data_IF_593888916440
#
_entry.id   IF_593888916440
#
_cell.length_a   1.000
_cell.length_b   1.000
_cell.length_c   1.000
_cell.angle_alpha   90.00
_cell.angle_beta   90.00
_cell.angle_gamma   90.00
#
_symmetry.space_group_name_H-M   'P 1'
#
loop_
_entity.id
_entity.type
_entity.pdbx_description
1 polymer ?
#
# COMPACT_ATOMS: atom_id res chain seq x y z
N UNK A 1 -21.99 -10.22 -4.37
CA UNK A 1 -21.57 -9.68 -3.40
C UNK A 1 -20.86 -8.25 -3.91
N UNK A 2 -21.25 -7.70 -2.77
CA UNK A 2 -20.07 -5.80 -3.31
C UNK A 2 -19.25 -6.24 -2.13
N UNK A 3 -18.36 -6.02 -3.06
CA UNK A 3 -16.37 -6.01 -2.36
C UNK A 3 -16.07 -5.05 -0.96
N UNK A 4 -15.85 -5.22 -0.01
CA UNK A 4 -15.47 -4.18 0.81
C UNK A 4 -13.75 -4.59 1.07
N UNK A 5 -13.73 -3.49 1.36
CA UNK A 5 -11.98 -2.93 1.99
C UNK A 5 -12.02 -3.77 3.58
N UNK A 6 -13.18 -3.90 4.29
CA UNK A 6 -13.03 -4.44 5.29
C UNK A 6 -12.79 -6.18 5.62
N UNK A 7 -12.55 -6.75 4.51
CA UNK A 7 -12.56 -8.22 4.17
C UNK A 7 -11.17 -7.90 3.53
N UNK A 8 -10.31 -6.99 3.30
CA UNK A 8 -8.87 -7.71 3.05
C UNK A 8 -7.96 -7.35 4.87
N UNK A 9 -7.26 -8.74 4.83
CA UNK A 9 -6.58 -8.72 5.43
C UNK A 9 -5.65 -8.13 5.54
N UNK A 10 -5.03 -6.79 5.72
CA UNK A 10 -4.08 -5.92 5.50
C UNK A 10 -2.71 -6.47 6.45
N UNK A 11 -2.66 -7.80 7.30
CA UNK A 11 -1.29 -8.19 7.90
C UNK A 11 -1.48 -9.64 7.82
N UNK A 12 -2.23 -10.33 6.62
CA UNK A 12 -1.50 -11.16 6.20
C UNK A 12 -0.17 -11.35 5.31
N UNK A 13 0.68 -12.31 6.14
CA UNK A 13 2.07 -12.34 5.50
C UNK A 13 2.29 -13.28 4.32
N UNK A 14 1.54 -14.15 4.02
CA UNK A 14 1.06 -14.91 2.90
C UNK A 14 0.66 -14.47 1.22
N UNK A 15 0.14 -13.21 1.25
CA UNK A 15 -0.47 -12.86 0.65
C UNK A 15 -0.79 -11.56 0.29
N UNK A 16 -0.99 -10.31 -0.56
CA UNK A 16 -1.24 -9.33 -0.77
C UNK A 16 -2.42 -8.90 -1.25
N UNK A 17 -2.88 -8.15 -0.35
CA UNK A 17 -4.01 -7.30 -0.80
C UNK A 17 -4.73 -7.22 -2.49
N UNK A 18 -3.99 -6.92 -3.30
CA UNK A 18 -4.07 -7.71 -4.79
C UNK A 18 -4.73 -9.10 -5.13
N UNK A 19 -4.04 -10.19 -4.53
CA UNK A 19 -4.94 -11.48 -4.70
C UNK A 19 -6.02 -12.01 -3.76
N UNK A 20 -6.07 -11.00 -3.05
CA UNK A 20 -7.47 -11.23 -1.96
C UNK A 20 -8.68 -10.23 -2.61
N UNK A 21 -8.25 -9.58 -3.94
CA UNK A 21 -9.43 -8.40 -4.22
C UNK A 21 -9.97 -9.30 -5.31
N UNK A 22 -11.32 -8.99 -6.27
CA UNK A 22 -11.37 -9.16 -7.21
C UNK A 22 -10.33 -8.40 -8.39
N UNK A 23 -10.36 -8.75 -9.61
CA UNK A 23 -9.82 -8.35 -10.61
C UNK A 23 -10.46 -7.11 -10.63
N UNK A 24 -11.66 -6.82 -11.09
CA UNK A 24 -12.44 -5.49 -11.32
C UNK A 24 -12.77 -4.37 -10.48
N UNK A 25 -12.05 -4.84 -9.07
CA UNK A 25 -11.62 -3.99 -7.97
C UNK A 25 -10.06 -3.13 -7.56
N UNK A 26 -9.18 -4.26 -8.38
CA UNK A 26 -8.18 -4.02 -8.37
C UNK A 26 -7.02 -3.41 -9.73
N UNK A 27 -5.96 -2.82 -9.16
CA UNK A 27 -4.97 -2.16 -10.49
C UNK A 27 -3.76 -2.51 -9.53
N UNK A 28 -2.58 -3.20 -10.40
CA UNK A 28 -0.97 -3.42 -10.14
C UNK A 28 -0.32 -2.40 -10.95
N UNK A 29 0.81 -1.58 -10.37
CA UNK A 29 1.70 -0.73 -11.20
C UNK A 29 3.06 -1.44 -10.50
N UNK A 30 4.14 -1.46 -11.18
CA UNK A 30 5.51 -1.99 -11.08
C UNK A 30 6.48 -0.88 -10.40
N UNK A 31 6.57 -0.96 -9.18
CA UNK A 31 7.50 0.16 -8.52
C UNK A 31 8.58 0.09 -9.37
N UNK A 32 9.47 -0.58 -10.07
CA UNK A 32 10.18 -0.32 -10.94
C UNK A 32 10.13 0.82 -12.00
N UNK A 33 8.84 1.46 -12.52
CA UNK A 33 8.33 1.82 -13.64
C UNK A 33 8.93 3.56 -12.73
N UNK A 34 8.59 3.51 -11.51
CA UNK A 34 9.61 4.63 -10.43
C UNK A 34 11.00 4.76 -9.99
N UNK A 35 11.74 4.08 -10.31
CA UNK A 35 13.10 3.96 -10.26
C UNK A 35 13.76 5.42 -10.78
N UNK A 36 12.94 5.21 -12.14
CA UNK A 36 13.52 6.86 -12.93
C UNK A 36 13.10 7.84 -12.31
N UNK A 37 13.34 9.24 -11.98
CA UNK A 37 13.20 10.20 -11.44
C UNK A 37 12.08 11.03 -12.51
N UNK A 38 12.12 10.92 -14.18
CA UNK A 38 11.36 11.30 -15.01
C UNK A 38 9.91 10.66 -14.73
N UNK A 39 9.24 9.54 -14.44
CA UNK A 39 8.51 9.06 -13.77
C UNK A 39 7.55 9.48 -12.63
N UNK A 40 8.32 10.29 -12.00
CA UNK A 40 7.87 10.63 -10.49
C UNK A 40 6.98 11.89 -10.52
N UNK A 41 6.71 12.48 -11.03
CA UNK A 41 5.59 13.22 -11.46
C UNK A 41 4.51 12.51 -11.20
N UNK A 42 4.35 11.17 -12.22
CA UNK A 42 3.33 10.23 -12.54
C UNK A 42 2.88 9.75 -11.59
N UNK A 43 3.78 9.34 -10.40
CA UNK A 43 4.13 8.78 -9.35
C UNK A 43 3.05 9.28 -8.50
N UNK A 44 2.98 11.05 -8.46
CA UNK A 44 2.41 11.92 -7.49
C UNK A 44 1.02 12.01 -8.07
N UNK A 45 1.01 12.29 -9.55
CA UNK A 45 -0.44 12.39 -10.04
C UNK A 45 -1.35 11.09 -9.42
N UNK A 46 -1.15 10.10 -9.52
CA UNK A 46 -1.34 8.72 -9.18
C UNK A 46 -1.91 8.52 -7.67
N UNK A 47 -0.91 8.86 -6.31
CA UNK A 47 -1.12 9.17 -5.10
C UNK A 47 -2.50 9.81 -5.47
N UNK A 48 -2.08 10.87 -5.71
CA UNK A 48 -2.96 12.38 -5.53
C UNK A 48 -4.77 11.64 -5.98
N UNK A 49 -4.54 11.08 -7.18
CA UNK A 49 -6.06 10.23 -7.77
C UNK A 49 -6.87 9.41 -6.77
N UNK A 50 -5.70 8.54 -6.05
CA UNK A 50 -6.47 7.64 -5.05
C UNK A 50 -6.76 8.07 -4.33
N UNK A 51 -6.11 9.43 -3.43
CA UNK A 51 -5.98 10.00 -2.02
C UNK A 51 -5.79 11.87 -2.19
N UNK A 52 -7.88 12.04 -2.48
CA UNK A 52 -7.55 13.29 -2.47
C UNK A 52 -7.24 14.63 -1.29
N UNK A 53 -7.07 15.59 -1.62
CA UNK A 53 -6.34 16.64 -0.28
C UNK A 53 -6.97 16.19 1.42
N UNK A 54 -8.09 15.81 1.82
CA UNK A 54 -9.14 16.16 2.83
C UNK A 54 -9.39 14.05 3.48
N UNK A 55 -8.50 13.53 2.11
CA UNK A 55 -8.76 11.61 2.95
C UNK A 55 -8.34 11.49 4.06
N UNK A 56 -8.91 11.03 5.24
CA UNK A 56 -8.45 10.13 6.36
C UNK A 56 -7.72 9.02 6.23
N UNK A 57 -6.49 9.24 5.65
CA UNK A 57 -5.79 7.86 5.11
C UNK A 57 -5.09 7.55 6.91
N UNK A 58 -5.43 6.02 7.00
CA UNK A 58 -4.28 5.17 7.95
C UNK A 58 -3.40 4.83 6.89
N UNK A 59 -1.97 4.53 7.35
CA UNK A 59 -1.04 3.74 7.31
C UNK A 59 -1.19 2.37 7.87
N UNK A 60 -0.81 1.25 7.44
CA UNK A 60 -0.28 -0.04 8.16
C UNK A 60 0.55 -0.68 7.78
N UNK A 61 1.42 -1.40 8.57
CA UNK A 61 2.35 -2.02 8.38
C UNK A 61 3.14 -3.08 9.29
N UNK A 62 3.89 -3.91 8.97
CA UNK A 62 4.76 -4.86 9.37
C UNK A 62 6.08 -4.07 9.66
N UNK A 63 6.37 -4.07 11.79
CA UNK A 63 7.33 -3.59 11.82
C UNK A 63 8.22 -4.20 12.60
N UNK A 64 8.29 -5.51 12.55
CA UNK A 64 9.18 -6.07 13.13
C UNK A 64 8.18 -7.95 13.86
N UNK A 65 9.53 -8.40 14.06
CA UNK A 65 8.79 -9.89 14.82
C UNK A 65 10.00 -10.66 15.25
N UNK A 66 9.64 -11.69 15.99
CA UNK A 66 10.09 -12.39 17.19
C UNK A 66 10.91 -13.42 16.80
N UNK A 67 12.26 -13.93 17.17
CA UNK A 67 12.93 -14.93 16.33
C UNK A 67 13.29 -15.40 18.57
N UNK A 68 12.19 -16.19 19.06
CA UNK A 68 12.31 -17.05 20.31
C UNK A 68 11.68 -15.54 21.26
N UNK A 69 12.37 -15.27 21.74
CA UNK A 69 12.23 -14.00 22.60
C UNK A 69 13.10 -12.98 22.58
N UNK A 70 13.87 -13.16 21.32
CA UNK A 70 14.27 -11.47 20.89
C UNK A 70 13.61 -11.16 19.90
N UNK A 71 12.89 -9.86 20.15
CA UNK A 71 12.04 -8.70 19.07
C UNK A 71 13.45 -8.31 17.92
N UNK A 72 13.05 -8.56 17.02
CA UNK A 72 13.95 -8.00 15.89
C UNK A 72 12.82 -6.67 15.37
N UNK A 73 13.78 -5.82 14.89
CA UNK A 73 12.70 -4.57 14.01
C UNK A 73 13.21 -4.22 13.10
N UNK A 74 11.97 -4.33 11.83
CA UNK A 74 12.41 -3.80 10.49
C UNK A 74 12.24 -2.23 10.30
N UNK A 75 13.55 -1.75 9.69
CA UNK A 75 13.90 -0.38 9.41
C UNK A 75 12.62 -0.08 8.68
N UNK A 76 11.84 1.18 9.05
CA UNK A 76 10.45 1.77 7.97
C UNK A 76 11.08 2.57 7.66
N UNK A 77 12.15 3.46 7.55
CA UNK A 77 12.71 4.81 6.99
C UNK A 77 11.39 5.77 7.11
N UNK A 78 10.66 5.97 7.83
CA UNK A 78 9.28 7.04 8.19
C UNK A 78 9.75 7.94 8.69
N UNK A 79 10.73 8.50 9.09
CA UNK A 79 10.90 9.84 9.98
C UNK A 79 11.08 11.17 8.64
N UNK A 80 11.35 10.56 7.58
CA UNK A 80 12.14 11.42 6.29
C UNK A 80 10.78 11.99 5.85
N UNK A 81 10.00 11.08 5.78
CA UNK A 81 8.23 11.35 5.20
C UNK A 81 7.19 11.56 6.11
N UNK A 82 6.60 10.94 7.34
CA UNK A 82 5.74 10.81 7.50
C UNK A 82 6.10 11.65 9.37
N UNK A 83 5.50 12.68 9.36
CA UNK A 83 5.51 13.21 11.07
C UNK A 83 4.43 12.18 12.20
N UNK A 84 5.17 11.16 12.79
CA UNK A 84 4.54 10.31 13.69
C UNK A 84 4.18 10.73 14.94
N UNK A 85 2.47 11.12 15.37
CA UNK A 85 2.41 11.54 16.67
C UNK A 85 1.11 10.88 17.32
N UNK A 86 0.80 9.35 16.19
CA UNK A 86 -0.87 8.51 16.82
C UNK A 86 -0.41 7.13 16.62
N UNK A 87 1.22 6.91 16.62
CA UNK A 87 1.26 5.30 16.45
C UNK A 87 0.85 4.41 17.69
N UNK A 88 0.18 3.38 16.96
CA UNK A 88 -0.18 2.30 17.90
C UNK A 88 0.32 0.88 16.80
N UNK A 89 0.73 0.15 18.14
CA UNK A 89 1.27 -1.41 17.53
C UNK A 89 0.10 -2.21 18.24
N UNK A 90 0.63 -3.59 17.32
CA UNK A 90 -0.70 -4.33 17.35
C UNK A 90 0.43 -5.77 17.34
N UNK A 91 0.07 -6.87 17.95
CA UNK A 91 0.73 -8.05 18.53
C UNK A 91 0.09 -8.82 17.90
N UNK A 92 0.72 -9.99 17.01
CA UNK A 92 -0.22 -10.76 16.35
C UNK A 92 0.78 -11.85 16.61
N UNK A 93 0.03 -13.34 16.11
CA UNK A 93 0.78 -14.84 16.24
C UNK A 93 0.35 -15.14 14.98
N UNK A 94 0.92 -15.67 14.33
CA UNK A 94 0.23 -16.68 12.77
C UNK A 94 0.16 -17.83 13.25
N UNK A 95 -0.79 -19.08 12.07
CA UNK A 95 -0.70 -19.96 12.83
C UNK A 95 0.61 -20.92 13.24
N UNK A 96 1.55 -20.35 12.97
CA UNK A 96 2.92 -21.40 13.22
C UNK A 96 3.23 -20.96 14.07
N UNK A 97 2.81 -20.06 14.96
CA UNK A 97 3.35 -19.81 16.74
C UNK A 97 4.09 -18.35 16.16
N UNK A 98 4.66 -17.78 15.02
CA UNK A 98 5.60 -16.83 14.60
C UNK A 98 4.94 -15.88 15.17
N UNK A 99 5.68 -15.26 15.71
CA UNK A 99 4.85 -13.61 16.66
C UNK A 99 5.14 -12.39 16.07
N UNK A 100 4.58 -11.41 15.25
CA UNK A 100 5.10 -10.32 14.87
C UNK A 100 3.98 -8.88 15.15
N UNK A 101 4.81 -8.07 15.00
CA UNK A 101 4.57 -6.53 15.12
C UNK A 101 4.24 -5.65 14.41
N UNK A 102 2.67 -5.13 14.23
CA UNK A 102 2.11 -4.08 13.16
C UNK A 102 2.18 -2.79 13.79
N UNK A 103 2.66 -1.96 13.21
CA UNK A 103 1.81 -0.51 13.58
C UNK A 103 1.14 0.09 12.65
N UNK A 104 -0.15 0.90 13.19
CA UNK A 104 -1.30 1.50 12.64
C UNK A 104 -1.18 3.06 13.12
N UNK A 105 -0.80 3.95 12.05
CA UNK A 105 -0.53 5.53 12.42
C UNK A 105 -2.07 6.27 11.28
N UNK A 106 -2.54 7.09 11.94
CA UNK A 106 -3.62 7.70 11.33
C UNK A 106 -3.72 9.11 10.85
N UNK A 107 -4.12 9.48 10.30
CA UNK A 107 -4.48 11.42 9.52
C UNK A 107 -2.79 11.99 9.01
N UNK A 108 -2.80 10.71 7.73
CA UNK A 108 -1.54 10.51 7.15
C UNK A 108 -1.79 11.41 5.65
N UNK A 109 -0.90 12.43 5.12
CA UNK A 109 -1.59 13.11 4.21
C UNK A 109 -0.97 12.39 2.53
N UNK A 110 -1.86 12.71 1.65
CA UNK A 110 -1.11 12.27 0.05
C UNK A 110 0.07 13.00 0.05
N UNK A 111 0.98 13.75 0.14
CA UNK A 111 2.42 14.02 0.21
C UNK A 111 3.11 12.83 0.82
N UNK A 112 2.69 12.38 1.90
CA UNK A 112 3.77 11.43 2.57
C UNK A 112 3.16 10.15 2.20
N UNK A 113 2.47 9.84 2.03
CA UNK A 113 2.02 8.51 1.07
C UNK A 113 2.47 8.80 -0.38
N UNK A 114 2.73 9.60 -1.04
CA UNK A 114 3.77 10.05 -2.04
C UNK A 114 5.33 9.84 -1.80
N UNK A 115 5.80 10.56 -0.65
CA UNK A 115 7.14 10.71 -0.26
C UNK A 115 7.66 9.19 0.31
N UNK A 116 6.61 8.40 0.54
CA UNK A 116 6.65 7.24 0.97
C UNK A 116 7.04 6.01 -0.32
N UNK A 117 5.97 5.92 -1.25
CA UNK A 117 6.47 5.30 -2.54
C UNK A 117 7.14 5.91 -3.22
N UNK A 118 7.86 7.09 -3.24
CA UNK A 118 8.80 7.83 -4.14
C UNK A 118 10.30 7.17 -3.10
N UNK A 119 10.31 6.88 -2.12
CA UNK A 119 11.50 6.26 -1.42
C UNK A 119 11.35 5.41 -1.27
N UNK A 120 10.60 4.41 -1.68
CA UNK A 120 10.72 2.67 -2.26
C UNK A 120 11.24 2.84 -3.46
N UNK A 121 10.38 2.81 -4.22
CA UNK A 121 10.49 3.17 -6.11
C UNK A 121 12.27 3.86 -6.06
N UNK A 122 12.75 4.28 -5.27
CA UNK A 122 14.25 4.89 -5.08
C UNK A 122 15.24 4.04 -4.55
N UNK A 123 14.90 2.56 -4.37
CA UNK A 123 15.52 1.86 -3.41
C UNK A 123 16.02 1.92 -1.95
N UNK A 124 15.26 2.56 -1.38
CA UNK A 124 14.90 2.89 0.19
C UNK A 124 14.42 2.04 0.32
N UNK A 125 14.85 0.60 1.08
CA UNK A 125 14.31 -0.63 1.82
C UNK A 125 13.17 -0.14 2.95
N UNK A 126 12.17 0.33 2.77
CA UNK A 126 10.89 0.42 3.55
C UNK A 126 10.12 -1.25 3.50
N UNK A 127 9.29 -1.44 4.98
CA UNK A 127 9.04 -2.61 4.90
C UNK A 127 7.73 -2.59 4.41
N UNK A 128 6.95 -3.47 3.56
CA UNK A 128 5.93 -3.14 2.90
C UNK A 128 4.71 -2.38 3.80
N UNK A 129 4.33 -1.68 3.20
CA UNK A 129 3.17 -0.42 3.81
C UNK A 129 1.76 -0.49 3.02
N UNK A 130 0.39 -0.57 4.31
CA UNK A 130 -0.80 -0.30 3.21
C UNK A 130 -1.23 1.38 3.75
N UNK A 131 -1.71 1.91 2.64
CA UNK A 131 -2.56 3.50 2.76
C UNK A 131 -3.98 3.01 2.79
N UNK A 132 -4.54 3.59 3.21
CA UNK A 132 -5.92 2.86 3.63
C UNK A 132 -7.00 4.19 3.93
N UNK A 133 -8.42 4.06 3.61
CA UNK A 133 -9.56 4.59 3.69
C UNK A 133 -10.43 3.57 3.89
N UNK A 134 -11.52 4.42 4.06
CA UNK A 134 -13.17 3.25 4.59
C UNK A 134 -13.28 2.16 3.10
N UNK A 135 -12.97 2.83 1.89
CA UNK A 135 -13.29 2.34 0.83
C UNK A 135 -12.09 2.47 -0.55
N UNK A 136 -10.91 2.48 -0.07
CA UNK A 136 -9.15 1.92 -1.13
C UNK A 136 -8.76 1.86 -0.10
N UNK A 137 -7.57 1.18 -0.90
CA UNK A 137 -6.30 0.56 -0.20
C UNK A 137 -4.99 0.55 -1.27
N UNK A 138 -4.13 1.20 -0.78
CA UNK A 138 -3.15 1.32 -1.37
C UNK A 138 -1.99 0.63 -0.44
N UNK A 139 -1.00 -0.63 -1.05
CA UNK A 139 -0.55 -1.39 -0.76
C UNK A 139 1.03 -1.01 -1.67
N UNK A 140 2.11 -0.86 -0.93
CA UNK A 140 3.14 -0.56 -1.44
C UNK A 140 4.41 -1.32 -1.16
N UNK A 141 5.19 -2.26 -1.81
CA UNK A 141 6.27 -3.18 -1.64
C UNK A 141 7.70 -2.50 -2.69
N UNK A 142 8.55 -3.27 -2.41
CA UNK A 142 9.91 -3.19 -3.48
C UNK A 142 9.70 -3.84 -4.73
N UNK A 143 8.54 -4.04 -5.43
CA UNK A 143 8.29 -4.85 -6.31
C UNK A 143 6.69 -4.01 -6.87
N UNK A 144 5.65 -3.77 -6.62
CA UNK A 144 4.23 -3.18 -6.81
C UNK A 144 3.84 -1.92 -5.94
N UNK A 145 2.89 -1.31 -6.47
CA UNK A 145 1.85 -0.80 -5.99
C UNK A 145 0.75 -1.38 -6.61
N UNK A 146 0.33 -2.00 -5.38
CA UNK A 146 -1.18 -2.81 -5.74
C UNK A 146 -1.99 -1.67 -4.97
N UNK A 147 -3.77 -1.24 -5.98
CA UNK A 147 -4.58 -0.34 -5.62
C UNK A 147 -5.73 -1.69 -5.64
N UNK A 148 -6.40 -1.31 -4.23
CA UNK A 148 -8.12 -2.17 -4.09
C UNK A 148 -8.76 -0.90 -3.91
N UNK A 149 -9.79 -1.04 -5.04
CA UNK A 149 -11.11 0.85 -4.46
C UNK A 149 -12.73 -0.20 -4.65
N UNK A 150 -13.35 -0.16 -4.25
CA UNK A 150 -14.81 -0.42 -3.71
C UNK A 150 -15.64 0.62 -5.26
N UNK A 151 -15.08 1.55 -5.09
CA UNK A 151 -15.66 2.32 -6.13
C UNK A 151 -14.99 1.92 -7.92
N UNK A 152 -15.70 0.80 -8.53
CA UNK A 152 -15.13 1.16 -9.90
C UNK A 152 -15.18 1.48 -10.94
N UNK A 153 -16.20 2.62 -10.84
CA UNK A 153 -15.98 3.95 -11.90
C UNK A 153 -15.03 4.95 -11.83
N UNK A 154 -14.52 5.18 -10.30
CA UNK A 154 -13.45 5.82 -10.22
C UNK A 154 -12.38 5.09 -10.75
N UNK A 155 -12.20 3.70 -10.18
CA UNK A 155 -10.90 3.07 -10.42
C UNK A 155 -10.74 2.89 -11.89
N UNK A 156 -11.69 3.01 -12.90
CA UNK A 156 -11.86 2.56 -14.31
C UNK A 156 -10.73 3.94 -14.85
N UNK A 157 -11.41 5.16 -14.04
CA UNK A 157 -10.86 6.49 -14.55
C UNK A 157 -9.49 6.40 -14.34
N UNK A 158 -9.11 5.91 -13.35
CA UNK A 158 -7.43 5.88 -12.30
C UNK A 158 -6.79 4.82 -13.96
N UNK A 159 -7.72 3.38 -14.19
CA UNK A 159 -7.10 3.17 -14.63
C UNK A 159 -6.82 3.18 -15.89
N UNK A 160 -7.68 4.44 -17.00
CA UNK A 160 -7.55 4.97 -18.07
C UNK A 160 -6.88 6.18 -17.99
N UNK A 161 -6.92 6.84 -17.11
CA UNK A 161 -5.70 7.91 -16.99
C UNK A 161 -3.98 7.17 -16.67
N UNK A 162 -4.20 6.18 -16.14
CA UNK A 162 -2.63 6.03 -16.12
C UNK A 162 -2.01 4.38 -16.79
N UNK A 163 -3.16 4.14 -17.98
CA UNK A 163 -3.05 3.11 -18.77
C UNK A 163 -1.61 2.57 -19.07
N UNK A 164 -1.06 3.43 -19.32
CA UNK A 164 0.90 3.06 -19.92
C UNK A 164 1.33 2.40 -18.94
N UNK A 165 1.23 2.52 -17.86
CA UNK A 165 2.20 2.19 -16.53
C UNK A 165 1.15 1.06 -16.07
N UNK A 166 0.31 0.66 -16.22
CA UNK A 166 -0.39 -0.56 -15.65
C UNK A 166 -0.16 -2.04 -16.02
N UNK A 167 0.02 -2.53 -15.00
CA UNK A 167 0.88 -3.52 -15.40
C UNK A 167 -0.50 -4.60 -16.09
N UNK A 168 0.20 -5.49 -17.05
CA UNK A 168 -1.17 -5.97 -18.20
C UNK A 168 -0.89 -7.46 -18.07
N UNK A 169 0.50 -8.09 -17.23
CA UNK A 169 0.58 -9.62 -16.46
C UNK A 169 -0.77 -10.24 -16.12
N UNK A 170 -1.07 -9.15 -15.10
CA UNK A 170 -2.40 -9.83 -14.33
C UNK A 170 -3.56 -8.92 -14.66
N UNK A 171 -4.62 -9.62 -14.29
CA UNK A 171 -5.81 -9.29 -14.25
C UNK A 171 -6.51 -8.32 -13.49
N UNK A 172 -6.37 -7.00 -14.19
CA UNK A 172 -6.83 -5.84 -13.16
C UNK A 172 -8.62 -5.31 -14.04
N UNK A 173 -9.02 -4.23 -13.60
CA UNK A 173 -10.25 -3.92 -14.08
C UNK A 173 -10.88 -3.44 -15.31
N UNK A 174 -9.94 -4.15 -15.99
CA UNK A 174 -10.12 -3.22 -17.72
C UNK A 174 -8.96 -4.84 -18.40
N UNK A 175 -8.54 -5.80 -17.84
CA UNK A 175 -8.12 -7.01 -18.47
C UNK A 175 -9.00 -8.05 -18.61
N UNK A 176 -10.62 -7.70 -18.28
CA UNK A 176 -11.72 -8.28 -19.32
C UNK A 176 -12.11 -8.19 -20.28
#
# INVERSE_FOLDING_TARGET
MSFSIEQLDFLNIDTTIYFQTPASHRLRLLTSDFENNSNLPILRAFVHSIFPVHSLISMTGIIGYYIGSTRIWEKQHLKDAVRISNWKETYLTDEGGTKYMAMTVKDITADAVYALCKQTAQGRKCSNLMFHTEDRVLYISADVLDLAMTDQGKLREICSEFHPIIDTYHSNIKTM
#
